data_IF_344273913017
#
_entry.id   IF_344273913017
#
_cell.length_a   1.000
_cell.length_b   1.000
_cell.length_c   1.000
_cell.angle_alpha   90.00
_cell.angle_beta   90.00
_cell.angle_gamma   90.00
#
_symmetry.space_group_name_H-M   'P 1'
#
loop_
_entity.id
_entity.type
_entity.pdbx_description
1 polymer ?
#
# COMPACT_ATOMS: atom_id res chain seq x y z
N UNK A 1 -10.56 -26.71 35.79
CA UNK A 1 -9.63 -26.03 35.82
C UNK A 1 -9.29 -24.75 34.79
N UNK A 2 -9.88 -24.23 33.55
CA UNK A 2 -9.99 -23.49 32.59
C UNK A 2 -11.24 -22.68 32.91
N UNK A 3 -12.20 -23.22 33.26
CA UNK A 3 -13.43 -22.69 33.56
C UNK A 3 -12.86 -21.89 35.17
N UNK A 4 -11.99 -21.96 35.67
CA UNK A 4 -11.56 -21.39 36.64
C UNK A 4 -10.55 -20.16 36.02
N UNK A 5 -9.63 -20.38 35.34
CA UNK A 5 -8.49 -19.67 34.84
C UNK A 5 -9.48 -18.31 33.96
N UNK A 6 -10.65 -18.78 33.92
CA UNK A 6 -11.85 -17.77 32.74
C UNK A 6 -12.11 -16.93 33.60
N UNK A 7 -12.51 -17.17 35.26
CA UNK A 7 -13.92 -16.80 36.47
C UNK A 7 -12.59 -15.69 36.99
N UNK A 8 -11.36 -16.23 36.85
CA UNK A 8 -10.00 -15.37 37.74
C UNK A 8 -9.61 -14.02 36.90
N UNK A 9 -9.74 -14.54 35.26
CA UNK A 9 -9.22 -13.16 34.49
C UNK A 9 -10.53 -12.08 34.43
N UNK A 10 -11.39 -12.80 34.54
CA UNK A 10 -13.02 -11.48 34.13
C UNK A 10 -13.39 -11.46 35.36
N UNK A 11 -12.80 -11.33 36.73
CA UNK A 11 -13.11 -11.34 38.30
C UNK A 11 -12.85 -10.07 38.54
N UNK A 12 -11.24 -9.30 38.11
CA UNK A 12 -11.69 -8.14 38.50
C UNK A 12 -11.47 -7.45 36.75
N UNK A 13 -12.14 -7.07 36.36
CA UNK A 13 -12.39 -6.48 35.32
C UNK A 13 -11.71 -4.62 34.73
N UNK A 14 -11.44 -4.39 35.95
CA UNK A 14 -10.51 -3.09 35.28
C UNK A 14 -8.84 -3.85 35.14
N UNK A 15 -8.74 -4.35 35.73
CA UNK A 15 -7.43 -5.44 35.48
C UNK A 15 -7.26 -5.89 33.76
N UNK A 16 -8.61 -6.62 33.57
CA UNK A 16 -8.96 -7.32 32.51
C UNK A 16 -8.91 -6.83 31.53
N UNK A 17 -9.70 -5.32 31.32
CA UNK A 17 -9.41 -4.36 30.65
C UNK A 17 -8.11 -3.69 30.27
N UNK A 18 -7.54 -3.64 31.77
CA UNK A 18 -6.25 -2.88 31.59
C UNK A 18 -5.09 -3.49 30.62
N UNK A 19 -5.14 -5.04 30.92
CA UNK A 19 -4.44 -6.22 29.55
C UNK A 19 -5.07 -6.43 28.49
N UNK A 20 -6.34 -6.52 28.27
CA UNK A 20 -6.97 -6.49 26.86
C UNK A 20 -6.40 -5.15 26.10
N UNK A 21 -6.30 -3.59 26.66
CA UNK A 21 -6.15 -2.55 26.72
C UNK A 21 -4.65 -2.31 25.66
N UNK A 22 -3.81 -3.20 26.57
CA UNK A 22 -2.02 -2.89 25.86
C UNK A 22 -2.17 -4.20 24.83
N UNK A 23 -2.87 -5.05 24.66
CA UNK A 23 -2.62 -5.65 23.04
C UNK A 23 -3.67 -4.98 22.03
N UNK A 24 -4.93 -4.81 22.81
CA UNK A 24 -5.54 -3.93 21.59
C UNK A 24 -4.32 -2.47 20.91
N UNK A 25 -3.68 -1.68 21.84
CA UNK A 25 -2.48 -1.06 21.61
C UNK A 25 -1.76 -1.00 20.50
N UNK A 26 -1.43 -2.31 20.70
CA UNK A 26 -0.42 -3.68 20.17
C UNK A 26 -0.86 -3.95 18.34
N UNK A 27 -1.63 -4.26 18.50
CA UNK A 27 -2.46 -4.74 17.49
C UNK A 27 -3.03 -3.48 16.63
N UNK A 28 -3.32 -2.60 17.16
CA UNK A 28 -4.09 -1.76 15.84
C UNK A 28 -2.54 -0.87 15.64
N UNK A 29 -1.40 -0.52 16.31
CA UNK A 29 -0.54 0.03 15.56
C UNK A 29 0.27 -0.95 14.71
N UNK A 30 0.14 -2.06 14.83
CA UNK A 30 0.74 -3.13 13.67
C UNK A 30 -0.17 -3.07 12.60
N UNK A 31 -0.80 -3.11 13.14
CA UNK A 31 -2.21 -3.71 11.55
C UNK A 31 -2.60 -1.86 10.94
N UNK A 32 -2.34 -1.17 11.66
CA UNK A 32 -2.61 0.40 10.83
C UNK A 32 -1.59 0.90 10.21
N UNK A 33 -0.17 0.33 10.88
CA UNK A 33 1.01 1.13 10.06
C UNK A 33 1.53 -0.14 8.79
N UNK A 34 1.16 -1.39 9.08
CA UNK A 34 1.05 -1.98 8.18
C UNK A 34 0.49 -2.34 6.86
N UNK A 35 -1.01 -1.78 7.05
CA UNK A 35 -1.59 -1.41 5.99
C UNK A 35 -1.54 -0.06 5.15
N UNK A 36 -0.88 0.80 6.01
CA UNK A 36 -0.72 1.98 5.16
C UNK A 36 0.70 1.65 4.39
N UNK A 37 1.12 0.98 4.94
CA UNK A 37 2.53 0.88 3.74
C UNK A 37 2.15 -0.05 2.89
N UNK A 38 1.27 -1.40 3.00
CA UNK A 38 0.79 -2.00 1.82
C UNK A 38 -0.11 -0.86 1.26
N UNK A 39 -0.85 0.05 1.46
CA UNK A 39 -1.33 1.12 0.69
C UNK A 39 -0.56 2.03 -0.06
N UNK A 40 0.49 2.40 0.40
CA UNK A 40 1.34 3.31 0.14
C UNK A 40 2.53 2.57 -1.42
N UNK A 41 2.33 1.23 -0.81
CA UNK A 41 3.36 0.47 -1.90
C UNK A 41 2.16 0.23 -3.35
N UNK A 42 1.26 0.19 -3.05
CA UNK A 42 0.14 -0.27 -3.91
C UNK A 42 0.34 0.95 -4.92
N UNK A 43 0.10 2.17 -4.16
CA UNK A 43 0.45 3.36 -5.02
C UNK A 43 1.65 3.79 -6.37
N UNK A 44 2.54 2.68 -5.47
CA UNK A 44 3.78 3.20 -6.44
C UNK A 44 3.68 2.42 -7.88
N UNK A 45 2.74 1.75 -8.21
CA UNK A 45 2.65 0.89 -9.74
C UNK A 45 1.43 1.09 -10.01
N UNK A 46 0.48 1.55 -9.64
CA UNK A 46 -1.10 2.71 -10.11
C UNK A 46 -1.33 2.81 -11.80
N UNK A 47 0.06 3.01 -12.13
CA UNK A 47 0.00 3.69 -13.41
C UNK A 47 0.57 2.64 -13.93
N UNK A 48 1.05 1.29 -13.96
CA UNK A 48 1.17 -0.11 -14.92
C UNK A 48 -0.01 -0.22 -14.53
N UNK A 49 -0.65 -0.25 -13.44
CA UNK A 49 -2.27 -0.82 -13.25
C UNK A 49 -3.15 -0.66 -14.28
N UNK A 50 -3.30 0.69 -14.36
CA UNK A 50 -4.51 1.72 -15.02
C UNK A 50 -3.94 1.69 -16.65
N UNK A 51 -3.00 1.22 -17.17
CA UNK A 51 -2.42 1.02 -18.94
C UNK A 51 -2.92 -0.33 -19.04
N UNK A 52 -4.41 -0.72 -19.56
CA UNK A 52 -4.84 -1.44 -20.13
C UNK A 52 -4.51 -1.66 -21.57
N UNK A 53 -4.65 -3.22 -22.07
CA UNK A 53 -3.92 -3.49 -23.08
C UNK A 53 -3.12 -4.16 -23.87
N UNK A 54 -1.75 -3.25 -23.37
CA UNK A 54 -0.38 -3.87 -23.51
C UNK A 54 -0.25 -5.04 -22.29
N UNK A 55 0.45 -6.00 -22.58
CA UNK A 55 1.27 -6.89 -22.30
C UNK A 55 2.38 -6.99 -21.46
N UNK A 56 3.38 -5.86 -22.45
CA UNK A 56 4.83 -5.58 -22.12
C UNK A 56 4.90 -3.95 -22.33
N UNK A 57 6.34 -3.76 -22.13
CA UNK A 57 6.38 -2.53 -21.39
C UNK A 57 7.97 -2.58 -21.97
N UNK A 58 8.30 -1.50 -23.12
CA UNK A 58 10.11 -1.52 -23.27
C UNK A 58 10.44 -0.79 -23.34
N UNK A 59 11.54 -0.10 -22.64
CA UNK A 59 12.01 1.04 -22.16
C UNK A 59 13.79 1.32 -22.04
N UNK A 60 14.23 2.35 -22.15
CA UNK A 60 15.71 2.51 -21.92
C UNK A 60 16.09 1.05 -20.90
N UNK A 61 17.51 0.78 -21.02
CA UNK A 61 18.16 0.23 -20.22
C UNK A 61 18.33 0.40 -18.82
N UNK A 62 18.38 1.74 -18.43
CA UNK A 62 18.54 2.34 -17.36
C UNK A 62 17.50 2.40 -16.30
N UNK A 63 16.69 3.05 -17.15
CA UNK A 63 14.97 2.86 -16.33
C UNK A 63 14.81 1.72 -14.62
N UNK A 64 14.95 1.77 -13.62
CA UNK A 64 14.91 1.57 -12.85
C UNK A 64 13.41 0.96 -12.42
N UNK A 65 12.47 2.37 -12.11
CA UNK A 65 10.84 2.18 -11.88
C UNK A 65 10.08 3.03 -12.74
N UNK A 66 9.06 2.81 -12.66
CA UNK A 66 7.94 3.78 -13.53
C UNK A 66 8.10 5.36 -13.76
N UNK A 67 8.47 5.90 -12.45
CA UNK A 67 8.46 6.91 -12.52
C UNK A 67 10.14 7.44 -13.06
N UNK A 68 11.03 6.74 -13.25
CA UNK A 68 12.37 7.15 -13.38
C UNK A 68 12.89 6.80 -15.23
N UNK A 69 11.55 7.58 -15.56
CA UNK A 69 11.66 7.75 -17.24
C UNK A 69 13.75 8.56 -17.89
N UNK A 70 13.67 7.58 -18.53
CA UNK A 70 14.52 7.62 -19.45
C UNK A 70 13.97 8.06 -21.05
N UNK A 71 14.80 8.92 -21.96
CA UNK A 71 14.41 9.37 -23.21
C UNK A 71 14.65 8.19 -24.42
N UNK A 72 13.74 7.98 -24.83
CA UNK A 72 14.06 6.72 -25.98
C UNK A 72 14.15 7.71 -27.54
N UNK A 73 14.83 7.29 -28.47
CA UNK A 73 14.23 7.70 -29.69
C UNK A 73 13.02 7.51 -30.57
N UNK A 74 12.76 8.06 -30.93
CA UNK A 74 11.13 7.25 -31.72
C UNK A 74 11.32 6.72 -32.85
N UNK A 75 12.66 6.60 -33.59
CA UNK A 75 13.31 5.33 -33.91
C UNK A 75 13.02 3.68 -33.55
N UNK A 76 13.13 3.92 -32.23
CA UNK A 76 12.89 2.72 -31.26
C UNK A 76 12.06 1.89 -31.27
N UNK A 77 10.67 2.58 -31.59
CA UNK A 77 9.24 2.49 -31.63
C UNK A 77 9.18 1.29 -33.05
N UNK A 78 9.72 1.59 -34.13
CA UNK A 78 10.40 0.29 -35.35
C UNK A 78 10.58 -0.60 -35.37
N UNK A 79 11.94 -0.10 -34.50
CA UNK A 79 12.77 -1.15 -34.03
C UNK A 79 12.09 -2.34 -32.97
N UNK A 80 11.24 -2.03 -32.40
CA UNK A 80 10.57 -2.96 -31.43
C UNK A 80 9.65 -3.47 -32.24
N UNK A 81 8.78 -3.13 -33.23
CA UNK A 81 7.56 -3.71 -33.89
C UNK A 81 8.43 -4.20 -34.84
N UNK A 82 9.74 -4.26 -35.48
CA UNK A 82 9.52 -5.33 -36.12
C UNK A 82 10.61 -6.60 -35.40
N UNK A 83 10.77 -6.56 -34.37
CA UNK A 83 10.43 -8.16 -34.04
C UNK A 83 9.36 -9.36 -34.11
N UNK A 84 10.20 -10.39 -34.05
CA UNK A 84 8.85 -11.30 -34.43
C UNK A 84 8.34 -11.53 -33.19
N UNK A 85 6.79 -11.78 -32.98
CA UNK A 85 6.11 -12.17 -31.89
C UNK A 85 5.41 -10.98 -31.65
N UNK A 86 5.96 -9.72 -32.17
CA UNK A 86 5.18 -8.54 -31.62
C UNK A 86 3.50 -8.63 -32.12
N UNK A 87 2.31 -8.24 -31.67
CA UNK A 87 1.25 -8.03 -32.41
C UNK A 87 0.68 -6.25 -32.78
N UNK A 88 1.43 -5.86 -32.22
CA UNK A 88 1.62 -4.22 -31.97
C UNK A 88 2.44 -3.72 -31.31
N UNK A 89 2.27 -2.66 -31.43
CA UNK A 89 3.68 -1.69 -30.54
C UNK A 89 3.29 -0.44 -30.55
N UNK A 90 3.00 0.77 -29.25
CA UNK A 90 2.44 2.09 -29.49
C UNK A 90 3.17 2.80 -28.83
N UNK A 91 3.30 4.35 -29.07
CA UNK A 91 4.32 5.19 -28.28
C UNK A 91 3.33 5.43 -27.01
N UNK A 92 3.79 5.59 -25.88
CA UNK A 92 3.73 6.10 -24.54
C UNK A 92 4.39 7.19 -23.96
N UNK A 93 4.18 8.41 -23.76
CA UNK A 93 4.89 9.39 -23.28
C UNK A 93 4.38 9.55 -21.51
N UNK A 94 5.06 9.44 -20.71
CA UNK A 94 4.65 9.98 -19.59
C UNK A 94 6.22 10.78 -18.98
N UNK A 95 5.51 12.12 -18.52
CA UNK A 95 5.81 13.38 -17.53
C UNK A 95 5.63 13.99 -16.52
N UNK A 96 6.08 14.86 -16.14
CA UNK A 96 5.46 15.95 -15.66
C UNK A 96 5.63 17.37 -16.41
N UNK A 97 4.50 17.89 -15.93
CA UNK A 97 3.92 19.53 -16.43
C UNK A 97 3.60 20.21 -15.74
N UNK A 98 2.84 21.32 -15.69
CA UNK A 98 2.93 22.29 -14.56
C UNK A 98 1.83 23.06 -14.83
N UNK A 99 0.63 22.80 -14.50
CA UNK A 99 -0.66 23.85 -14.67
C UNK A 99 -0.60 24.82 -13.86
N UNK A 100 -1.32 25.41 -14.67
CA UNK A 100 -1.30 26.89 -13.77
C UNK A 100 -2.84 27.33 -13.08
N UNK A 101 -3.02 27.29 -11.88
CA UNK A 101 -3.91 27.64 -11.09
C UNK A 101 -4.54 29.04 -11.15
N UNK A 102 -5.49 29.41 -10.87
CA UNK A 102 -6.49 30.65 -10.76
C UNK A 102 -5.78 32.23 -9.93
N UNK A 103 -4.75 31.40 -8.99
CA UNK A 103 -4.42 32.01 -8.20
C UNK A 103 -3.19 32.95 -8.76
N UNK A 104 -2.58 32.42 -9.86
CA UNK A 104 -0.92 32.70 -10.15
C UNK A 104 0.26 31.15 -9.88
N UNK A 105 -0.41 30.82 -9.09
CA UNK A 105 0.12 29.05 -8.07
C UNK A 105 0.47 28.42 -9.45
N UNK A 106 1.44 27.38 -9.21
CA UNK A 106 1.58 26.44 -10.38
C UNK A 106 1.18 24.85 -9.42
N UNK A 107 0.59 24.00 -10.34
CA UNK A 107 0.49 22.92 -9.56
C UNK A 107 0.97 21.92 -10.74
N UNK A 108 2.05 20.78 -10.19
CA UNK A 108 2.25 19.59 -11.04
C UNK A 108 1.69 18.71 -11.30
N UNK A 109 1.47 18.28 -12.49
CA UNK A 109 0.93 17.47 -13.34
C UNK A 109 1.74 16.20 -13.89
N UNK A 110 0.97 14.85 -13.45
CA UNK A 110 1.99 13.88 -14.42
C UNK A 110 0.69 13.85 -15.63
N UNK A 111 1.58 14.16 -16.89
CA UNK A 111 1.39 14.43 -18.16
C UNK A 111 1.82 12.63 -18.94
N UNK A 112 0.42 12.15 -19.19
CA UNK A 112 0.23 10.58 -19.72
C UNK A 112 -0.03 10.91 -21.18
N UNK A 113 0.75 10.94 -22.26
CA UNK A 113 0.67 10.98 -23.81
C UNK A 113 0.24 9.46 -24.65
N UNK A 114 -0.61 9.39 -24.73
CA UNK A 114 -1.33 7.87 -25.62
C UNK A 114 -1.48 8.08 -27.14
N UNK A 115 -0.79 6.67 -27.80
CA UNK A 115 -0.47 6.71 -29.05
C UNK A 115 -2.31 7.47 -30.22
N UNK A 116 -1.33 8.39 -30.65
CA UNK A 116 -3.03 8.89 -31.72
C UNK A 116 -3.77 8.16 -32.43
N UNK A 117 -3.53 7.17 -32.79
CA UNK A 117 -4.33 6.24 -33.79
C UNK A 117 -5.74 5.44 -32.94
N UNK A 118 -4.30 4.53 -31.86
CA UNK A 118 -5.27 3.68 -30.98
C UNK A 118 -6.01 3.94 -29.98
N UNK A 119 -5.13 5.39 -28.94
CA UNK A 119 -5.19 5.88 -27.49
C UNK A 119 -5.07 4.50 -26.64
N UNK A 120 -4.22 3.29 -26.93
CA UNK A 120 -4.23 2.46 -25.89
C UNK A 120 -3.66 3.18 -24.65
N UNK A 121 -3.82 2.63 -23.53
CA UNK A 121 -3.37 3.37 -22.30
C UNK A 121 -4.23 4.61 -21.62
N UNK A 122 -5.85 5.05 -22.39
CA UNK A 122 -6.24 5.50 -22.20
C UNK A 122 -7.22 5.25 -20.98
N UNK A 123 -7.61 6.12 -19.98
CA UNK A 123 -8.16 5.53 -18.67
C UNK A 123 -9.43 4.90 -18.65
N UNK A 124 -9.93 3.70 -17.85
CA UNK A 124 -11.22 3.15 -18.10
C UNK A 124 -12.37 3.44 -17.07
N UNK A 125 -12.14 4.46 -16.70
CA UNK A 125 -12.96 5.48 -15.32
C UNK A 125 -13.38 6.12 -15.78
N UNK A 126 -13.37 6.73 -16.93
CA UNK A 126 -13.99 7.85 -17.53
C UNK A 126 -15.66 8.26 -17.72
N UNK A 127 -15.74 8.95 -16.46
CA UNK A 127 -17.30 9.52 -16.17
C UNK A 127 -18.15 10.57 -16.56
N UNK A 128 -17.58 11.07 -17.30
CA UNK A 128 -17.92 12.87 -18.17
C UNK A 128 -16.89 12.81 -19.37
N UNK A 129 -17.69 12.82 -20.34
CA UNK A 129 -16.78 13.29 -21.75
C UNK A 129 -16.68 11.84 -22.58
N UNK A 130 -15.62 11.60 -23.35
CA UNK A 130 -15.27 10.44 -24.69
C UNK A 130 -13.90 10.52 -24.27
N UNK A 131 -13.46 9.38 -24.54
CA UNK A 131 -11.91 9.03 -24.80
C UNK A 131 -12.05 9.34 -26.33
N UNK A 132 -12.39 9.32 -27.43
CA UNK A 132 -12.47 9.56 -28.52
C UNK A 132 -11.98 11.13 -28.56
N UNK A 133 -12.90 11.92 -27.72
CA UNK A 133 -12.64 13.16 -28.18
C UNK A 133 -11.40 13.85 -27.66
N UNK A 134 -10.36 12.83 -27.37
CA UNK A 134 -8.73 13.50 -27.22
C UNK A 134 -8.17 13.61 -28.90
N UNK A 135 -9.04 13.49 -29.74
CA UNK A 135 -8.59 13.75 -30.96
C UNK A 135 -8.70 15.18 -31.40
N UNK A 136 -9.84 15.64 -30.25
CA UNK A 136 -9.42 17.61 -31.14
C UNK A 136 -8.08 17.96 -30.30
N UNK A 137 -8.38 19.54 -30.81
CA UNK A 137 -6.80 20.50 -30.53
C UNK A 137 -7.07 20.74 -29.24
N UNK A 138 -5.58 20.43 -28.33
CA UNK A 138 -5.50 20.70 -27.09
C UNK A 138 -6.14 19.82 -25.99
N UNK A 139 -6.77 18.60 -26.17
CA UNK A 139 -7.88 18.45 -25.58
C UNK A 139 -7.24 17.38 -24.80
N UNK A 140 -7.48 17.34 -23.38
CA UNK A 140 -7.47 16.60 -22.47
C UNK A 140 -8.51 15.86 -21.49
N UNK A 141 -8.39 14.71 -20.95
CA UNK A 141 -8.71 14.11 -19.74
C UNK A 141 -8.19 14.23 -18.78
N UNK A 142 -8.47 14.57 -17.61
CA UNK A 142 -7.89 15.21 -16.23
C UNK A 142 -8.59 14.16 -15.29
N UNK A 143 -8.17 13.88 -14.23
CA UNK A 143 -8.36 12.95 -13.06
C UNK A 143 -9.65 13.92 -12.05
N UNK A 144 -10.62 13.01 -11.34
CA UNK A 144 -11.38 14.07 -10.42
C UNK A 144 -10.72 14.83 -9.52
N UNK A 145 -9.61 14.11 -9.23
CA UNK A 145 -8.48 15.21 -7.93
C UNK A 145 -7.83 15.98 -8.42
N UNK A 146 -7.52 16.37 -10.02
CA UNK A 146 -6.88 17.45 -10.30
C UNK A 146 -7.67 18.62 -10.91
N UNK A 147 -9.09 17.49 -10.98
CA UNK A 147 -9.86 18.77 -11.35
C UNK A 147 -10.14 19.79 -10.39
N UNK A 148 -10.39 19.26 -9.19
CA UNK A 148 -10.83 19.85 -8.05
C UNK A 148 -9.69 20.66 -7.21
N UNK A 149 -8.49 20.46 -7.68
CA UNK A 149 -7.44 21.10 -7.21
C UNK A 149 -6.91 22.38 -8.38
N UNK A 150 -7.20 22.43 -9.34
CA UNK A 150 -7.63 23.51 -10.07
C UNK A 150 -8.60 24.49 -9.81
N UNK A 151 -9.59 24.13 -9.75
CA UNK A 151 -11.12 24.60 -9.30
C UNK A 151 -11.53 24.21 -7.88
N UNK A 152 -11.37 24.40 -7.04
CA UNK A 152 -11.61 24.17 -6.07
C UNK A 152 -13.55 24.14 -5.56
N UNK A 153 -14.06 23.41 -5.02
CA UNK A 153 -15.63 23.08 -4.75
C UNK A 153 -16.31 23.24 -6.28
N UNK A 154 -15.96 23.56 -7.14
CA UNK A 154 -16.92 23.86 -8.44
C UNK A 154 -17.41 22.73 -9.14
N UNK A 155 -18.25 22.29 -9.55
CA UNK A 155 -19.03 21.24 -10.25
C UNK A 155 -18.15 21.10 -11.43
N UNK A 156 -18.06 19.63 -11.35
CA UNK A 156 -17.42 19.17 -13.22
C UNK A 156 -18.26 19.51 -13.98
N UNK A 157 -17.26 20.38 -15.32
CA UNK A 157 -17.79 20.69 -16.65
C UNK A 157 -16.61 20.47 -17.53
N UNK A 158 -17.25 19.74 -19.09
CA UNK A 158 -16.32 20.01 -19.69
C UNK A 158 -16.16 21.24 -20.55
N UNK A 159 -15.54 21.23 -21.31
CA UNK A 159 -14.92 22.41 -22.09
C UNK A 159 -13.70 23.66 -21.74
N UNK A 160 -14.03 23.49 -20.10
CA UNK A 160 -12.87 24.20 -19.04
C UNK A 160 -11.28 24.11 -19.54
N UNK A 161 -10.83 25.48 -20.06
CA UNK A 161 -9.87 25.52 -20.14
C UNK A 161 -8.45 25.90 -19.35
N UNK A 162 -7.20 25.50 -19.14
CA UNK A 162 -6.41 25.99 -18.13
C UNK A 162 -4.83 25.68 -19.32
N UNK A 163 -3.80 26.81 -18.72
CA UNK A 163 -2.90 26.79 -19.04
C UNK A 163 -1.92 25.61 -18.57
N UNK A 164 -1.13 24.44 -19.32
CA UNK A 164 -0.26 24.07 -18.65
C UNK A 164 1.56 23.90 -19.38
N UNK A 165 2.61 24.34 -19.08
CA UNK A 165 3.37 25.18 -19.52
C UNK A 165 3.49 26.03 -20.37
N UNK A 166 2.96 27.19 -20.37
CA UNK A 166 2.74 28.24 -21.34
C UNK A 166 1.61 27.56 -22.57
N UNK A 167 0.58 26.57 -22.65
CA UNK A 167 -0.05 26.11 -23.90
C UNK A 167 -1.07 25.81 -23.32
N UNK A 168 -2.77 26.37 -23.79
CA UNK A 168 -3.77 26.29 -23.47
C UNK A 168 -3.94 24.35 -23.32
N UNK A 169 -4.83 23.76 -22.38
CA UNK A 169 -5.08 22.36 -22.47
C UNK A 169 -6.94 22.53 -21.99
N UNK A 170 -7.53 22.10 -22.65
CA UNK A 170 -9.61 21.94 -22.78
C UNK A 170 -9.90 20.29 -22.28
N UNK A 171 -10.53 20.82 -21.33
CA UNK A 171 -11.23 19.64 -20.36
C UNK A 171 -12.24 18.68 -21.31
N UNK A 172 -12.10 17.76 -22.05
CA UNK A 172 -12.63 17.15 -23.09
C UNK A 172 -13.28 15.72 -21.91
N UNK A 173 -12.64 15.29 -21.30
CA UNK A 173 -13.56 14.66 -20.00
C UNK A 173 -12.55 14.47 -18.84
N UNK A 174 -13.60 13.52 -18.10
CA UNK A 174 -13.15 13.41 -16.65
C UNK A 174 -13.02 11.86 -16.15
N UNK A 175 -12.16 11.07 -15.47
CA UNK A 175 -11.43 10.22 -15.16
C UNK A 175 -11.39 9.79 -13.59
N UNK A 176 -12.00 8.91 -13.51
CA UNK A 176 -11.39 8.05 -11.86
C UNK A 176 -9.98 7.42 -12.04
N UNK A 177 -9.11 8.33 -12.06
CA UNK A 177 -7.83 7.36 -12.07
C UNK A 177 -7.42 7.00 -11.00
N UNK A 178 -6.33 5.82 -10.49
CA UNK A 178 -5.66 5.46 -9.02
C UNK A 178 -4.82 6.26 -9.18
N UNK A 179 -5.01 6.94 -7.70
CA UNK A 179 -3.91 8.08 -6.87
C UNK A 179 -2.35 7.24 -7.51
N UNK A 180 -1.59 8.25 -7.56
CA UNK A 180 0.01 7.97 -7.69
C UNK A 180 1.40 8.66 -6.40
N UNK A 181 1.80 7.71 -6.09
CA UNK A 181 2.47 7.80 -5.07
C UNK A 181 3.25 9.22 -4.44
N UNK A 182 3.18 10.58 -6.00
CA UNK A 182 3.23 11.58 -5.82
C UNK A 182 2.25 12.28 -5.30
N UNK A 183 0.97 11.89 -5.62
CA UNK A 183 -0.04 12.03 -5.78
C UNK A 183 -0.51 13.06 -6.61
N UNK A 184 0.19 13.70 -7.45
CA UNK A 184 0.10 14.49 -7.94
C UNK A 184 -0.94 13.98 -9.44
N UNK A 185 -1.93 15.45 -9.77
CA UNK A 185 -2.79 14.99 -10.74
C UNK A 185 -2.44 14.52 -12.23
N UNK A 186 -3.26 13.44 -12.77
CA UNK A 186 -3.01 12.70 -14.05
C UNK A 186 -3.87 13.84 -14.92
N UNK A 187 -3.30 13.86 -15.96
CA UNK A 187 -3.66 14.28 -17.46
C UNK A 187 -3.33 13.56 -18.47
N UNK A 188 -4.07 12.80 -19.47
CA UNK A 188 -4.48 12.19 -20.29
C UNK A 188 -4.27 12.60 -21.28
N UNK A 189 -3.71 13.00 -22.51
CA UNK A 189 -3.49 13.37 -23.91
C UNK A 189 -2.92 12.31 -25.35
N UNK A 190 -3.27 12.87 -26.50
CA UNK A 190 -2.52 12.02 -27.35
C UNK A 190 -1.01 12.53 -27.41
N UNK A 191 -0.25 11.58 -27.37
CA UNK A 191 1.17 11.57 -27.77
C UNK A 191 1.73 13.17 -28.40
N UNK A 192 1.30 13.22 -29.68
CA UNK A 192 1.46 14.71 -30.66
C UNK A 192 1.25 15.84 -29.83
N UNK A 193 -0.17 15.70 -28.83
CA UNK A 193 -0.12 16.79 -27.75
C UNK A 193 0.70 16.83 -26.56
N UNK A 194 1.61 15.65 -25.86
CA UNK A 194 2.07 15.67 -24.72
C UNK A 194 3.28 16.19 -25.39
N UNK A 195 3.59 16.25 -26.43
CA UNK A 195 5.29 16.36 -26.80
C UNK A 195 5.00 18.15 -26.98
N UNK A 196 3.95 18.47 -27.28
CA UNK A 196 3.41 20.11 -27.57
C UNK A 196 3.48 20.65 -25.69
N UNK A 197 3.14 19.65 -25.21
CA UNK A 197 2.50 20.18 -23.22
C UNK A 197 3.73 20.03 -22.97
N UNK A 198 4.76 19.29 -23.16
CA UNK A 198 6.32 18.72 -22.55
C UNK A 198 7.27 20.04 -22.36
N UNK A 199 7.98 20.22 -21.66
CA UNK A 199 8.84 21.17 -21.43
C UNK A 199 10.04 20.38 -22.71
N UNK A 200 10.58 21.73 -23.46
CA UNK A 200 11.45 21.28 -24.67
C UNK A 200 12.56 20.61 -24.14
N UNK A 201 13.10 20.24 -22.94
CA UNK A 201 14.03 18.81 -22.98
C UNK A 201 13.95 17.78 -22.77
N UNK A 202 12.20 17.61 -22.14
CA UNK A 202 11.87 15.84 -22.48
C UNK A 202 10.70 15.87 -23.52
N UNK A 203 11.03 16.04 -24.91
CA UNK A 203 10.10 16.11 -25.78
C UNK A 203 10.68 14.52 -26.58
N UNK A 204 10.72 13.49 -25.82
CA UNK A 204 11.01 12.45 -26.30
C UNK A 204 10.06 11.25 -26.16
N UNK A 205 10.06 9.97 -26.88
CA UNK A 205 9.56 8.75 -26.26
C UNK A 205 9.77 8.21 -24.89
N UNK A 206 8.45 7.75 -23.83
CA UNK A 206 8.94 7.44 -22.88
C UNK A 206 9.17 5.90 -22.48
N UNK A 207 8.40 5.28 -23.15
CA UNK A 207 7.85 3.68 -23.26
C UNK A 207 7.05 3.43 -24.86
N UNK A 208 7.31 2.25 -25.14
CA UNK A 208 6.85 1.53 -26.01
C UNK A 208 6.30 0.59 -25.48
N UNK A 209 4.65 0.35 -25.71
CA UNK A 209 3.54 -0.21 -24.90
C UNK A 209 3.74 -1.22 -26.18
N UNK A 210 3.52 -2.88 -25.87
CA UNK A 210 3.53 -3.53 -26.71
C UNK A 210 2.86 -4.71 -26.55
N UNK A 211 2.13 -5.30 -27.11
CA UNK A 211 0.94 -6.34 -27.11
C UNK A 211 2.03 -7.60 -28.13
N UNK A 212 1.86 -8.95 -27.40
CA UNK A 212 2.61 -10.20 -28.21
C UNK A 212 1.65 -10.61 -28.77
N UNK A 213 1.90 -11.50 -29.65
CA UNK A 213 0.96 -12.45 -30.58
C UNK A 213 0.74 -13.57 -29.62
N UNK A 214 -0.83 -13.79 -29.80
CA UNK A 214 -1.53 -14.72 -29.02
C UNK A 214 -0.67 -16.20 -28.76
N UNK A 215 -0.06 -17.01 -29.96
CA UNK A 215 0.48 -17.78 -29.43
C UNK A 215 2.31 -17.84 -28.95
N UNK A 216 2.57 -16.50 -28.85
CA UNK A 216 3.84 -16.82 -28.17
C UNK A 216 3.92 -15.99 -26.86
N UNK A 217 4.60 -16.74 -25.70
CA UNK A 217 4.57 -16.29 -24.60
C UNK A 217 5.15 -14.52 -24.24
N UNK A 218 4.50 -13.82 -23.56
CA UNK A 218 5.11 -12.74 -23.35
C UNK A 218 6.51 -12.39 -23.16
N UNK A 219 7.15 -13.54 -22.08
CA UNK A 219 8.49 -13.96 -21.74
C UNK A 219 9.53 -13.94 -22.76
N UNK A 220 8.78 -14.76 -24.02
CA UNK A 220 9.65 -14.95 -24.67
C UNK A 220 9.74 -13.70 -25.79
N UNK A 221 8.50 -12.76 -26.40
CA UNK A 221 8.88 -11.63 -26.47
C UNK A 221 9.83 -10.74 -25.88
N UNK A 222 9.69 -10.55 -24.70
CA UNK A 222 10.67 -9.40 -24.37
C UNK A 222 12.01 -9.86 -24.22
N UNK A 223 12.51 -11.29 -24.29
CA UNK A 223 13.53 -12.04 -24.66
C UNK A 223 13.92 -11.59 -26.07
N UNK A 224 13.33 -11.64 -27.46
CA UNK A 224 13.67 -10.91 -28.45
C UNK A 224 14.47 -9.46 -28.67
N UNK A 225 13.42 -9.09 -28.27
CA UNK A 225 13.44 -7.42 -27.96
C UNK A 225 14.55 -6.95 -27.37
N UNK A 226 14.80 -7.70 -25.85
CA UNK A 226 16.34 -7.28 -25.54
C UNK A 226 17.40 -7.63 -26.52
N UNK A 227 17.67 -9.20 -27.27
CA UNK A 227 18.17 -9.14 -28.07
C UNK A 227 18.77 -8.61 -29.37
N UNK A 228 17.67 -7.82 -30.05
CA UNK A 228 17.71 -7.24 -31.45
C UNK A 228 17.48 -6.10 -31.01
N UNK A 229 17.14 -5.26 -30.18
CA UNK A 229 17.58 -3.67 -29.89
C UNK A 229 18.35 -3.06 -28.86
N UNK A 230 18.77 -3.83 -27.82
CA UNK A 230 19.44 -3.46 -26.84
C UNK A 230 18.79 -3.03 -25.77
N UNK A 231 17.11 -3.07 -25.27
CA UNK A 231 16.52 -2.01 -25.05
C UNK A 231 15.65 -2.92 -23.88
N UNK A 232 15.63 -2.48 -22.19
CA UNK A 232 14.74 -3.29 -21.80
C UNK A 232 13.41 -3.71 -21.72
N UNK A 233 12.98 -5.05 -22.01
CA UNK A 233 11.47 -5.09 -21.85
C UNK A 233 11.38 -6.19 -21.53
N UNK A 234 10.23 -5.77 -20.57
CA UNK A 234 9.71 -6.87 -19.06
C UNK A 234 7.95 -6.54 -19.47
N UNK A 235 8.00 -8.05 -18.97
CA UNK A 235 5.95 -8.04 -18.65
C UNK A 235 5.39 -7.37 -17.34
N UNK A 236 4.28 -6.73 -17.94
CA UNK A 236 3.84 -5.59 -17.21
C UNK A 236 3.86 -6.36 -15.41
N UNK A 237 3.81 -7.50 -15.41
CA UNK A 237 4.03 -8.35 -13.97
C UNK A 237 5.43 -7.72 -13.48
N UNK A 238 6.47 -8.66 -14.23
CA UNK A 238 8.03 -8.10 -14.01
C UNK A 238 8.46 -6.48 -13.84
N UNK A 239 7.24 -5.68 -14.15
CA UNK A 239 7.77 -4.26 -14.08
C UNK A 239 7.00 -3.38 -13.18
N UNK A 240 5.74 -4.54 -12.85
CA UNK A 240 5.33 -3.93 -11.45
C UNK A 240 6.43 -4.27 -10.15
N UNK A 241 6.53 -5.64 -10.41
CA UNK A 241 7.52 -5.87 -9.47
C UNK A 241 8.63 -5.64 -9.36
N UNK A 242 9.54 -5.45 -10.16
CA UNK A 242 10.48 -4.09 -10.68
C UNK A 242 10.58 -3.26 -9.53
N UNK A 243 9.36 -2.28 -10.17
CA UNK A 243 9.15 -1.31 -8.96
C UNK A 243 9.04 -0.96 -8.06
N UNK A 244 8.09 -1.84 -7.11
CA UNK A 244 8.02 -2.23 -5.84
C UNK A 244 9.92 -2.76 -5.18
N UNK A 245 10.15 -3.62 -6.08
CA UNK A 245 11.50 -4.06 -5.39
C UNK A 245 12.34 -2.85 -5.48
N UNK A 246 12.37 -1.82 -6.08
CA UNK A 246 13.23 -0.48 -6.39
C UNK A 246 12.80 0.33 -5.06
N UNK A 247 11.51 0.50 -4.84
CA UNK A 247 10.69 1.13 -3.76
C UNK A 247 11.29 0.14 -2.26
N UNK A 248 11.13 -1.24 -2.07
CA UNK A 248 11.90 -1.54 -1.03
C UNK A 248 12.99 -1.87 -0.57
N UNK A 249 14.05 -2.21 -1.66
CA UNK A 249 15.19 -2.23 -1.55
C UNK A 249 16.56 -0.72 -1.63
N UNK A 250 15.36 0.68 -2.17
CA UNK A 250 16.11 1.67 -2.38
C UNK A 250 15.91 3.01 -1.93
N UNK A 251 15.19 2.84 -1.24
CA UNK A 251 14.04 4.29 -0.40
C UNK A 251 14.22 3.66 1.39
N UNK A 252 14.02 4.32 2.31
CA UNK A 252 13.99 4.60 3.92
C UNK A 252 12.49 4.03 3.78
N UNK A 253 11.72 4.31 3.06
CA UNK A 253 10.40 4.15 3.29
C UNK A 253 9.95 2.81 4.29
N UNK A 254 10.71 1.98 3.75
CA UNK A 254 10.20 0.37 4.99
C UNK A 254 11.04 0.26 5.79
N UNK A 255 12.09 0.78 5.94
CA UNK A 255 12.56 0.80 6.94
C UNK A 255 12.16 1.89 8.32
N UNK A 256 11.46 2.79 7.91
CA UNK A 256 11.07 3.86 8.69
C UNK A 256 9.48 3.05 9.64
N UNK A 257 8.60 2.44 8.47
CA UNK A 257 7.26 1.70 8.85
C UNK A 257 7.96 0.46 9.84
N UNK A 258 9.00 -0.15 9.57
CA UNK A 258 9.48 -1.27 9.98
C UNK A 258 9.86 -0.52 11.62
N UNK A 259 10.62 0.12 11.89
CA UNK A 259 10.95 0.75 13.13
C UNK A 259 9.80 1.12 14.14
N UNK A 260 8.36 1.53 12.98
CA UNK A 260 7.09 2.15 13.61
C UNK A 260 6.45 0.82 14.11
N UNK A 261 6.45 -0.50 13.66
CA UNK A 261 5.86 -1.38 13.86
C UNK A 261 6.83 -2.01 14.79
N UNK A 262 8.08 -2.30 14.94
CA UNK A 262 8.78 -2.87 15.96
C UNK A 262 8.42 -2.06 17.24
N UNK A 263 8.16 -0.78 17.24
CA UNK A 263 8.47 0.41 18.16
C UNK A 263 6.89 -0.37 19.02
N UNK A 264 6.10 -0.46 18.04
CA UNK A 264 4.76 -0.89 18.59
C UNK A 264 3.98 -2.36 19.23
N UNK A 265 5.25 -3.32 18.45
CA UNK A 265 5.44 -4.53 19.36
C UNK A 265 6.21 -4.62 20.84
N UNK A 266 7.17 -3.49 20.86
CA UNK A 266 8.30 -3.52 21.85
C UNK A 266 6.87 -2.66 23.10
N UNK A 267 6.88 -1.71 22.75
CA UNK A 267 5.72 -1.02 23.64
C UNK A 267 4.35 -2.05 24.00
N UNK A 268 3.94 -2.46 23.20
CA UNK A 268 2.64 -3.98 23.47
C UNK A 268 3.04 -4.74 24.48
N UNK A 269 4.34 -5.22 24.66
CA UNK A 269 4.96 -6.87 25.08
C UNK A 269 5.01 -5.59 26.45
N UNK A 270 5.82 -4.93 26.26
CA UNK A 270 6.15 -4.02 28.09
C UNK A 270 4.74 -4.13 28.60
N UNK A 271 3.64 -3.32 28.09
CA UNK A 271 2.68 -3.22 28.84
C UNK A 271 1.95 -4.16 29.13
N UNK A 272 1.70 -5.32 28.22
CA UNK A 272 0.94 -6.67 28.77
C UNK A 272 1.99 -7.38 29.04
N UNK A 273 3.28 -7.54 29.59
CA UNK A 273 3.66 -7.84 30.05
C UNK A 273 4.13 -7.47 31.65
N UNK A 274 3.87 -6.21 31.88
CA UNK A 274 3.63 -5.44 32.84
C UNK A 274 2.24 -5.83 33.92
N UNK A 275 1.00 -5.41 32.93
CA UNK A 275 -0.11 -5.98 33.16
C UNK A 275 -0.65 -7.77 33.68
N UNK A 276 0.13 -7.96 32.93
CA UNK A 276 0.62 -9.79 33.06
C UNK A 276 0.60 -10.46 34.19
N UNK A 277 1.75 -9.42 34.71
CA UNK A 277 2.87 -9.84 36.31
C UNK A 277 2.27 -9.06 37.35
N UNK A 278 1.86 -8.07 37.22
CA UNK A 278 0.97 -7.71 38.23
C UNK A 278 -0.80 -8.77 38.76
N UNK A 279 -0.82 -8.86 37.49
CA UNK A 279 -2.28 -9.48 37.81
C UNK A 279 -1.92 -10.89 38.15
N UNK A 280 -0.57 -11.37 37.43
CA UNK A 280 0.01 -12.87 38.49
C UNK A 280 -0.39 -12.75 39.89
N UNK A 281 0.85 -11.33 40.39
CA UNK A 281 1.42 -11.55 41.58
C UNK A 281 0.01 -11.22 42.25
N UNK A 282 -1.18 -10.19 42.44
CA UNK A 282 -2.20 -10.58 42.73
C UNK A 282 -2.70 -11.33 42.87
N UNK A 283 -3.57 -12.27 41.75
CA UNK A 283 -3.91 -13.65 42.06
C UNK A 283 -2.71 -15.00 42.89
N UNK A 284 -1.61 -14.51 43.73
CA UNK A 284 -0.52 -15.36 43.81
C UNK A 284 -0.88 -16.52 44.93
N UNK A 285 -2.28 -15.78 45.53
CA UNK A 285 -2.90 -17.11 47.11
C UNK A 285 -3.85 -17.53 46.27
N UNK A 286 -4.31 -17.79 45.15
CA UNK A 286 -5.25 -18.24 44.46
C UNK A 286 -4.41 -19.41 43.87
N UNK A 287 -3.57 -19.27 42.82
CA UNK A 287 -2.53 -19.92 42.50
C UNK A 287 -1.94 -20.91 43.70
N UNK A 288 -1.28 -20.30 44.54
CA UNK A 288 -0.78 -21.08 46.08
C UNK A 288 -1.91 -22.10 46.40
N UNK A 289 -3.29 -21.41 46.65
CA UNK A 289 -4.49 -22.58 47.42
C UNK A 289 -4.26 -23.29 45.98
N UNK A 290 -4.34 -23.67 44.93
CA UNK A 290 -4.44 -24.22 43.92
C UNK A 290 -3.05 -25.69 43.98
N UNK A 291 -1.95 -24.84 44.20
CA UNK A 291 -0.96 -25.86 44.41
C UNK A 291 -1.37 -26.15 45.50
N UNK A 292 -1.59 -26.30 47.03
CA UNK A 292 -2.08 -26.59 48.14
C UNK A 292 -2.99 -28.03 48.18
N UNK A 293 -3.68 -27.82 46.82
CA UNK A 293 -4.54 -28.68 46.57
C UNK A 293 -4.02 -29.54 45.39
N UNK A 294 -2.62 -29.86 45.54
CA UNK A 294 -2.12 -31.08 44.57
C UNK A 294 -2.35 -30.48 43.31
N UNK A 295 -2.62 -28.65 42.58
CA UNK A 295 -2.06 -28.92 41.41
C UNK A 295 -0.54 -29.15 40.54
N UNK A 296 -1.00 -29.45 39.89
CA UNK A 296 0.45 -29.53 38.51
C UNK A 296 0.90 -27.80 38.58
N UNK A 297 2.42 -27.93 38.04
CA UNK A 297 2.79 -26.90 37.52
C UNK A 297 2.47 -26.53 36.03
N UNK A 298 2.15 -27.77 35.77
CA UNK A 298 1.85 -28.23 34.08
C UNK A 298 0.52 -27.44 34.18
N UNK A 299 -0.48 -27.97 35.26
CA UNK A 299 -1.80 -27.37 34.55
C UNK A 299 -1.65 -25.82 34.93
N UNK A 300 -1.34 -25.23 35.91
CA UNK A 300 -1.20 -23.94 36.38
C UNK A 300 -0.79 -23.16 34.75
N UNK A 301 0.62 -23.66 34.10
CA UNK A 301 0.98 -22.95 33.19
C UNK A 301 -0.22 -23.05 31.90
N UNK A 302 -0.97 -24.17 31.62
CA UNK A 302 -2.02 -24.34 30.81
C UNK A 302 -3.01 -23.01 31.72
N UNK A 303 -3.30 -22.87 32.94
CA UNK A 303 -4.68 -22.20 33.12
C UNK A 303 -3.82 -20.21 32.11
N UNK A 304 -2.58 -20.10 32.91
CA UNK A 304 -1.66 -18.81 32.18
C UNK A 304 -1.76 -18.63 30.97
N UNK A 305 -1.60 -19.82 29.94
CA UNK A 305 -1.36 -19.38 28.97
C UNK A 305 -2.85 -19.52 28.11
N UNK A 306 -3.82 -20.31 28.65
CA UNK A 306 -5.26 -20.11 28.27
C UNK A 306 -6.09 -18.86 28.73
N UNK A 307 -5.42 -18.40 29.55
CA UNK A 307 -5.79 -16.81 29.67
C UNK A 307 -4.93 -15.59 29.18
N UNK A 308 -4.05 -15.78 28.70
CA UNK A 308 -3.16 -14.99 27.57
C UNK A 308 -3.50 -15.33 26.20
N UNK A 309 -3.87 -16.31 25.63
CA UNK A 309 -4.82 -16.23 24.24
C UNK A 309 -6.08 -15.71 24.28
N UNK A 310 -6.84 -16.11 25.67
CA UNK A 310 -8.58 -15.49 25.41
C UNK A 310 -7.60 -13.63 25.57
N UNK A 311 -7.19 -13.63 25.91
CA UNK A 311 -6.80 -12.29 25.75
C UNK A 311 -6.24 -11.40 24.74
N UNK A 312 -5.01 -12.23 23.83
CA UNK A 312 -4.95 -11.93 22.56
C UNK A 312 -6.18 -12.00 21.72
N UNK A 313 -6.43 -12.88 21.68
CA UNK A 313 -7.94 -13.20 20.89
C UNK A 313 -8.82 -11.86 20.91
N UNK A 314 -9.01 -11.37 21.93
CA UNK A 314 -10.27 -9.77 22.45
C UNK A 314 -9.52 -9.17 21.96
N UNK A 315 -8.49 -8.79 22.52
CA UNK A 315 -6.93 -7.80 21.98
C UNK A 315 -6.78 -7.59 20.19
N UNK A 316 -6.84 -8.59 20.00
CA UNK A 316 -6.64 -8.78 18.25
C UNK A 316 -7.69 -8.31 17.65
N UNK A 317 -9.07 -9.01 17.92
CA UNK A 317 -10.05 -8.63 17.68
C UNK A 317 -10.36 -6.91 17.33
N UNK A 318 -10.44 -6.71 18.53
CA UNK A 318 -10.33 -4.62 18.66
C UNK A 318 -9.74 -3.97 17.98
N UNK A 319 -8.04 -4.54 18.58
CA UNK A 319 -7.33 -3.91 17.68
C UNK A 319 -7.02 -3.74 16.27
N UNK A 320 -7.36 -4.72 15.47
CA UNK A 320 -7.38 -4.74 14.06
C UNK A 320 -9.07 -4.28 13.49
N UNK A 321 -10.04 -4.04 14.23
CA UNK A 321 -11.27 -3.84 14.07
C UNK A 321 -11.22 -1.83 13.85
N UNK A 322 -10.16 -1.85 15.45
CA UNK A 322 -10.53 -0.58 15.42
C UNK A 322 -9.27 0.57 13.94
N UNK A 323 -7.90 -0.38 13.68
CA UNK A 323 -7.25 -0.16 12.38
C UNK A 323 -8.02 0.01 11.50
N UNK A 324 -9.51 -1.21 10.72
CA UNK A 324 -10.18 -0.86 9.69
C UNK A 324 -10.96 -0.11 9.63
N UNK A 325 -11.84 0.81 10.71
CA UNK A 325 -12.49 1.52 11.22
C UNK A 325 -11.58 2.93 10.82
N UNK A 326 -10.46 2.93 10.93
CA UNK A 326 -9.54 4.37 10.67
C UNK A 326 -9.57 4.17 9.42
N UNK A 327 -9.37 3.03 8.38
CA UNK A 327 -8.81 3.25 6.93
C UNK A 327 -9.92 2.89 6.81
N UNK A 328 -11.15 2.70 6.95
CA UNK A 328 -12.60 3.59 6.15
C UNK A 328 -13.14 4.84 6.29
N UNK A 329 -12.43 5.57 7.37
CA UNK A 329 -12.70 6.95 7.55
C UNK A 329 -12.05 7.73 7.42
N UNK A 330 -10.75 7.08 6.67
CA UNK A 330 -9.70 8.10 6.01
C UNK A 330 -10.23 7.83 4.43
N UNK A 331 -11.01 7.17 3.77
CA UNK A 331 -11.32 6.77 2.59
C UNK A 331 -12.30 8.41 2.14
N UNK A 332 -11.30 8.71 1.00
CA UNK A 332 -11.93 10.47 0.43
C UNK A 332 -11.79 11.27 1.29
N UNK A 333 -10.82 11.65 2.20
CA UNK A 333 -10.96 12.46 3.19
C UNK A 333 -9.64 13.22 3.07
N UNK A 334 -8.55 12.22 3.05
CA UNK A 334 -7.00 12.24 3.34
C UNK A 334 -6.78 11.65 2.30
N UNK A 335 -5.22 11.93 1.73
CA UNK A 335 -4.51 11.44 1.03
C UNK A 335 -3.74 10.31 1.33
N UNK A 336 -3.87 9.71 2.21
CA UNK A 336 -4.07 8.41 2.79
C UNK A 336 -4.00 7.57 2.21
N UNK A 337 -3.28 6.24 1.47
CA UNK A 337 -3.59 5.07 1.16
C UNK A 337 -3.61 3.72 2.14
N UNK A 338 -4.75 3.44 2.36
CA UNK A 338 -4.93 2.24 3.25
C UNK A 338 -5.91 0.76 2.63
N UNK A 339 -4.42 0.37 2.50
CA UNK A 339 -4.83 -0.89 2.38
C UNK A 339 -4.59 -2.38 2.76
N UNK A 340 -5.47 -2.51 3.58
CA UNK A 340 -5.40 -4.12 4.00
C UNK A 340 -5.90 -5.43 3.60
N UNK A 341 -4.30 -6.14 3.24
CA UNK A 341 -4.62 -7.68 3.08
C UNK A 341 -4.48 -8.78 3.79
N UNK A 342 -4.92 -9.71 3.54
CA UNK A 342 -4.97 -10.98 4.23
C UNK A 342 -3.70 -11.24 5.33
N UNK A 343 -2.33 -11.02 4.58
CA UNK A 343 -1.18 -11.19 5.12
C UNK A 343 -0.75 -9.93 6.15
N UNK A 344 -1.52 -8.61 6.40
CA UNK A 344 -1.26 -8.16 7.42
C UNK A 344 -2.04 -8.63 9.12
N UNK A 345 -3.05 -9.41 8.37
CA UNK A 345 -4.12 -9.72 9.56
C UNK A 345 -3.32 -11.13 10.21
N UNK A 346 -2.81 -11.51 8.94
CA UNK A 346 -1.96 -12.99 9.70
C UNK A 346 -0.79 -12.50 10.61
N UNK A 347 0.45 -11.18 9.76
CA UNK A 347 1.68 -10.95 10.45
C UNK A 347 1.00 -10.30 11.40
N UNK A 348 -0.55 -9.50 11.95
CA UNK A 348 -0.58 -9.01 13.15
C UNK A 348 -1.72 -10.14 14.25
N UNK A 349 -1.85 -11.40 13.65
CA UNK A 349 -2.48 -12.44 14.68
C UNK A 349 -0.98 -12.93 15.22
N UNK A 350 0.23 -13.13 14.04
CA UNK A 350 1.48 -13.57 14.59
C UNK A 350 2.21 -12.80 15.83
N UNK A 351 2.36 -11.71 15.50
CA UNK A 351 2.80 -10.08 16.41
C UNK A 351 1.89 -10.31 17.80
N UNK A 352 0.76 -10.77 17.62
CA UNK A 352 -0.32 -10.10 19.18
C UNK A 352 0.00 -11.99 20.13
N UNK A 353 0.38 -13.09 18.98
CA UNK A 353 0.57 -14.27 19.97
C UNK A 353 1.97 -14.08 20.45
N UNK A 354 2.74 -14.05 19.51
CA UNK A 354 4.38 -13.38 20.27
C UNK A 354 4.45 -12.92 21.63
N UNK A 355 3.89 -11.67 21.37
CA UNK A 355 2.97 -10.78 22.84
C UNK A 355 2.58 -11.28 24.31
N UNK A 356 1.78 -11.72 23.97
CA UNK A 356 1.12 -12.81 24.69
C UNK A 356 1.61 -13.89 25.36
N UNK A 357 2.26 -14.66 24.56
CA UNK A 357 3.39 -15.62 25.04
C UNK A 357 4.55 -15.17 25.79
N UNK A 358 5.08 -14.27 25.08
CA UNK A 358 6.22 -13.68 26.46
C UNK A 358 5.69 -13.24 27.30
N UNK A 359 4.81 -12.09 27.41
CA UNK A 359 4.33 -11.53 28.53
C UNK A 359 3.70 -12.89 29.45
N UNK A 360 2.99 -14.16 29.30
CA UNK A 360 2.91 -14.47 29.78
C UNK A 360 3.65 -15.86 30.15
N UNK A 361 5.15 -16.09 29.84
CA UNK A 361 5.80 -16.73 30.15
C UNK A 361 6.92 -15.91 31.38
N UNK A 362 6.72 -14.46 30.89
CA UNK A 362 7.41 -13.39 31.88
C UNK A 362 6.97 -13.44 33.30
N UNK A 363 5.53 -13.67 33.33
CA UNK A 363 4.44 -14.18 34.41
C UNK A 363 4.97 -15.32 35.29
N UNK A 364 4.32 -16.10 34.81
CA UNK A 364 4.31 -17.47 34.92
C UNK A 364 5.95 -17.93 36.20
N UNK A 365 6.63 -17.19 35.72
CA UNK A 365 8.07 -17.42 36.54
C UNK A 365 7.77 -17.45 37.93
N UNK A 366 7.30 -16.30 38.04
CA UNK A 366 6.78 -15.46 40.05
C UNK A 366 5.86 -17.08 40.47
N UNK A 367 5.32 -17.74 39.94
CA UNK A 367 4.19 -18.49 39.92
C UNK A 367 4.53 -19.83 40.39
N UNK A 368 5.74 -20.21 39.10
CA UNK A 368 6.27 -21.72 39.75
C UNK A 368 7.18 -21.81 40.69
N UNK A 369 8.03 -20.87 41.13
CA UNK A 369 9.22 -20.35 42.08
C UNK A 369 8.12 -20.08 43.16
N UNK A 370 7.06 -20.63 43.47
CA UNK A 370 5.81 -19.89 44.85
C UNK A 370 6.12 -21.13 45.41
N UNK A 371 6.58 -20.65 46.71
CA UNK A 371 6.39 -22.00 47.81
C UNK A 371 4.16 -22.18 48.43
N UNK A 372 3.85 -23.10 48.33
CA UNK A 372 2.61 -23.24 48.65
C UNK A 372 2.15 -22.42 50.24
N UNK A 373 3.37 -22.49 50.89
CA UNK A 373 3.03 -22.44 52.71
C UNK A 373 2.59 -21.13 52.40
N UNK A 374 3.11 -20.29 51.68
CA UNK A 374 3.24 -18.66 51.62
C UNK A 374 0.99 -18.55 51.70
N UNK A 375 0.73 -19.09 51.58
CA UNK A 375 -1.29 -19.06 51.13
C UNK A 375 -1.28 -19.15 53.32
N UNK A 376 -0.18 -19.82 54.11
CA UNK A 376 -0.97 -20.06 55.51
C UNK A 376 -0.27 -18.82 56.29
N UNK A 377 0.47 -17.86 55.86
CA UNK A 377 1.89 -17.02 56.54
C UNK A 377 1.30 -15.84 56.52
N UNK A 378 -0.21 -15.09 55.90
CA UNK A 378 -0.85 -14.29 55.64
C UNK A 378 -2.02 -13.97 56.66
#
# INVERSE_FOLDING_TARGET
MLWIAWKMLVGNRVKYLGIVFGVVFAALLIAQQSSIFCGLMSLTVSQIRDVEGPNIWVMDPNVRYVDDVKPLADTELFRVKSVPGVEWAVRFYKGIARARLQEGDYEQMILLGLDDATLVGAPEGVFMGSIADLRKPDAVIMDDAGYQRIWPGQPFRIGRTFEMNDHRAVIVGLTKASRTFQSFPIVYTRYSQAVVFAPPERKVLSFVLVESQPDVPPAEVCRRIREQTGLQALTREQFLEKTIRYYLAKTGIPLNFAITVFLGFLVGTAIAGQTFYLFTVENIRQFGALKAMGTSNWTILMMVLFQAIQVGIVGYGIGVGLAALFGWGTRGITRLSFFMPWQVLALTAAAVFVIVLVASLLSIRKVLVLDPAIVFRG
#
